data_IF_968150925717
#
_entry.id   IF_968150925717
#
_cell.length_a   1.000
_cell.length_b   1.000
_cell.length_c   1.000
_cell.angle_alpha   90.00
_cell.angle_beta   90.00
_cell.angle_gamma   90.00
#
_symmetry.space_group_name_H-M   'P 1'
#
loop_
_entity.id
_entity.type
_entity.pdbx_description
1 polymer ?
#
# COMPACT_ATOMS: atom_id res chain seq x y z
N UNK A 1 22.96 18.21 14.32
CA UNK A 1 22.13 19.40 14.90
C UNK A 1 21.39 19.82 13.82
N UNK A 2 22.29 21.02 13.47
CA UNK A 2 21.26 21.42 12.07
C UNK A 2 20.62 21.36 10.99
N UNK A 3 20.92 19.97 10.85
CA UNK A 3 19.77 19.45 9.53
C UNK A 3 18.43 18.89 10.44
N UNK A 4 18.35 18.57 11.38
CA UNK A 4 17.14 18.13 12.71
C UNK A 4 16.39 19.22 12.68
N UNK A 5 16.98 20.63 12.81
CA UNK A 5 16.14 21.60 12.99
C UNK A 5 15.67 22.47 11.77
N UNK A 6 16.16 22.06 10.63
CA UNK A 6 15.62 22.09 9.21
C UNK A 6 14.78 21.80 8.91
N UNK A 7 14.54 20.93 9.63
CA UNK A 7 13.81 19.25 9.14
C UNK A 7 12.26 19.44 10.09
N UNK A 8 12.40 20.12 11.37
CA UNK A 8 11.61 20.05 12.41
C UNK A 8 11.03 21.52 13.20
N UNK A 9 12.10 22.66 12.58
CA UNK A 9 11.54 23.66 13.19
C UNK A 9 11.25 24.63 12.32
N UNK A 10 10.40 25.33 11.95
CA UNK A 10 9.80 26.10 11.15
C UNK A 10 10.98 27.68 11.21
N UNK A 11 11.01 28.26 12.57
CA UNK A 11 11.59 29.08 13.32
C UNK A 11 12.90 29.24 13.15
N UNK A 12 13.50 28.07 12.48
CA UNK A 12 15.08 27.99 12.56
C UNK A 12 15.56 29.01 11.88
N UNK A 13 16.97 29.36 12.13
CA UNK A 13 17.76 30.55 11.03
C UNK A 13 18.65 29.68 10.63
N UNK A 14 18.78 29.45 9.33
CA UNK A 14 19.63 28.77 8.71
C UNK A 14 21.10 29.30 7.92
N UNK A 15 20.82 31.12 8.04
CA UNK A 15 22.16 31.69 7.44
C UNK A 15 22.80 31.89 8.83
N UNK A 16 22.18 32.24 10.39
CA UNK A 16 23.12 32.03 11.61
C UNK A 16 23.56 30.38 11.57
N UNK A 17 23.06 29.28 11.24
CA UNK A 17 23.57 28.25 11.20
C UNK A 17 24.84 28.22 10.43
N UNK A 18 24.53 28.48 9.16
CA UNK A 18 25.92 28.56 8.32
C UNK A 18 26.99 29.28 8.57
N UNK A 19 26.89 30.62 9.25
CA UNK A 19 27.88 31.48 9.84
C UNK A 19 28.52 30.96 11.17
N UNK A 20 27.98 29.67 11.94
CA UNK A 20 28.59 29.14 12.78
C UNK A 20 29.53 27.72 11.89
N UNK A 21 28.99 27.11 11.07
CA UNK A 21 29.10 26.16 10.40
C UNK A 21 30.75 26.17 9.80
N UNK A 22 30.87 27.72 9.40
CA UNK A 22 31.64 28.07 8.55
C UNK A 22 33.11 28.32 9.58
N UNK A 23 32.77 28.71 10.71
CA UNK A 23 33.86 29.03 11.61
C UNK A 23 34.07 28.05 12.42
N UNK A 24 33.08 26.69 12.81
CA UNK A 24 33.50 25.62 13.16
C UNK A 24 35.09 24.82 13.29
N UNK A 25 35.78 25.32 12.38
CA UNK A 25 37.21 24.75 11.94
C UNK A 25 38.12 25.82 12.49
N UNK A 26 38.09 27.25 12.94
CA UNK A 26 38.87 28.09 13.57
C UNK A 26 39.35 27.63 14.89
N UNK A 27 40.67 27.89 15.24
CA UNK A 27 41.38 27.49 16.24
C UNK A 27 40.27 28.25 17.60
N UNK A 28 39.92 29.95 17.05
CA UNK A 28 39.27 30.42 18.23
C UNK A 28 37.88 30.39 18.37
N UNK A 29 37.42 29.09 17.98
CA UNK A 29 36.16 29.37 17.51
C UNK A 29 35.58 28.44 18.84
N UNK A 30 34.93 29.15 19.77
CA UNK A 30 34.02 28.20 20.67
C UNK A 30 32.50 29.02 20.70
N UNK A 31 31.18 28.01 20.93
CA UNK A 31 30.43 27.94 20.53
C UNK A 31 29.13 27.42 21.79
N UNK A 32 28.80 27.88 23.01
CA UNK A 32 27.75 27.58 23.49
C UNK A 32 26.91 27.13 23.18
N UNK A 33 25.94 25.85 24.13
CA UNK A 33 24.77 25.66 22.99
C UNK A 33 23.83 26.63 24.25
N UNK A 34 23.94 27.68 24.62
CA UNK A 34 23.04 28.58 24.88
C UNK A 34 23.26 29.95 23.95
N UNK A 35 24.31 29.97 23.61
CA UNK A 35 24.40 30.84 22.21
C UNK A 35 24.46 30.53 20.74
N UNK A 36 24.01 28.89 20.75
CA UNK A 36 23.50 28.23 19.42
C UNK A 36 22.21 28.54 19.56
N UNK A 37 21.48 28.48 20.68
CA UNK A 37 19.96 28.14 20.85
C UNK A 37 19.25 29.67 20.69
N UNK A 38 19.94 30.62 20.93
CA UNK A 38 19.59 32.21 21.30
C UNK A 38 19.72 32.72 19.86
N UNK A 39 20.93 32.43 18.96
CA UNK A 39 21.38 32.85 17.56
C UNK A 39 20.33 32.00 16.54
N UNK A 40 19.80 30.71 16.83
CA UNK A 40 19.32 29.97 15.37
C UNK A 40 17.95 29.87 15.72
N UNK A 41 17.34 30.46 17.04
CA UNK A 41 15.91 29.52 17.27
C UNK A 41 15.88 28.71 17.33
N UNK A 42 16.95 27.55 17.76
CA UNK A 42 17.04 26.16 17.97
C UNK A 42 16.20 25.51 19.13
N UNK A 43 15.30 24.71 18.36
CA UNK A 43 14.30 24.07 19.68
C UNK A 43 14.88 22.39 19.83
N UNK A 44 15.31 21.77 19.35
CA UNK A 44 16.44 20.59 19.78
C UNK A 44 17.31 20.41 20.85
N UNK A 45 17.83 21.38 21.12
CA UNK A 45 18.66 21.42 22.42
C UNK A 45 18.26 22.28 23.34
N UNK A 46 18.32 22.31 24.71
CA UNK A 46 17.98 22.82 26.12
C UNK A 46 19.09 22.80 26.36
N UNK A 47 19.56 24.52 27.36
CA UNK A 47 20.42 24.44 28.12
C UNK A 47 20.18 24.94 29.86
N UNK A 48 20.12 24.00 30.55
CA UNK A 48 19.54 24.53 31.55
C UNK A 48 20.59 24.64 32.77
N UNK A 49 20.78 26.19 33.96
CA UNK A 49 21.98 26.50 34.95
C UNK A 49 21.81 26.31 36.19
N UNK A 50 22.07 25.57 36.72
CA UNK A 50 22.27 25.84 38.28
C UNK A 50 22.31 24.24 38.80
N UNK A 51 21.54 23.62 39.82
CA UNK A 51 21.86 22.19 40.31
C UNK A 51 20.58 21.74 39.68
N UNK A 52 21.07 20.36 39.02
CA UNK A 52 20.72 19.62 38.59
C UNK A 52 20.60 20.19 36.83
N UNK A 53 20.96 21.48 36.91
CA UNK A 53 21.70 21.84 35.28
C UNK A 53 22.44 21.26 34.43
N UNK A 54 22.36 21.08 32.97
CA UNK A 54 22.83 20.81 32.21
C UNK A 54 22.10 20.95 30.45
N UNK A 55 22.92 20.18 29.36
CA UNK A 55 22.54 20.44 27.87
C UNK A 55 21.78 19.13 27.69
N UNK A 56 20.44 19.35 27.16
CA UNK A 56 19.55 18.37 26.60
C UNK A 56 19.60 18.22 25.69
N UNK A 57 19.39 17.37 24.86
CA UNK A 57 18.67 17.29 23.35
C UNK A 57 17.74 16.45 22.85
N UNK A 58 16.81 16.74 21.83
CA UNK A 58 16.17 16.01 21.31
C UNK A 58 16.17 14.23 21.23
N UNK A 59 15.71 13.58 21.24
CA UNK A 59 15.91 12.18 20.74
C UNK A 59 16.76 11.93 20.08
N UNK A 60 16.41 12.25 18.15
CA UNK A 60 17.28 11.91 17.50
C UNK A 60 18.62 12.54 17.37
N UNK A 61 18.42 13.94 18.12
CA UNK A 61 19.96 14.29 18.29
C UNK A 61 21.07 13.93 19.22
N UNK A 62 20.11 13.26 20.22
CA UNK A 62 20.98 12.32 20.84
C UNK A 62 21.14 11.08 20.65
N UNK A 63 20.36 10.57 19.73
CA UNK A 63 21.01 8.85 19.17
C UNK A 63 21.73 8.97 18.43
N UNK A 64 22.02 10.30 17.25
CA UNK A 64 22.98 10.86 16.39
C UNK A 64 24.60 10.88 17.08
N UNK A 65 24.56 11.50 18.45
CA UNK A 65 25.62 11.91 19.02
C UNK A 65 25.89 10.79 19.87
N UNK A 66 24.93 10.03 20.25
CA UNK A 66 25.55 8.47 20.66
C UNK A 66 26.41 7.90 19.34
N UNK A 67 25.32 7.47 18.43
CA UNK A 67 25.83 7.43 16.99
C UNK A 67 27.48 7.56 16.57
N UNK A 68 27.59 8.92 16.63
CA UNK A 68 29.11 9.48 16.73
C UNK A 68 30.08 8.74 18.05
N UNK A 69 29.21 9.10 18.84
CA UNK A 69 30.50 8.26 20.11
C UNK A 69 31.02 7.13 20.29
N UNK A 70 29.58 6.15 19.89
CA UNK A 70 30.06 4.58 19.86
C UNK A 70 29.71 3.82 18.79
N UNK A 71 30.61 3.68 17.86
CA UNK A 71 30.14 2.61 16.73
C UNK A 71 29.47 1.00 17.10
N UNK A 72 29.57 0.60 17.76
CA UNK A 72 28.92 -0.20 18.52
C UNK A 72 27.27 -0.06 18.75
N UNK A 73 26.87 0.92 19.33
CA UNK A 73 25.74 1.55 19.08
C UNK A 73 24.94 1.74 17.94
N UNK A 74 25.93 2.54 16.96
CA UNK A 74 25.46 3.17 15.79
C UNK A 74 25.29 1.57 14.84
N UNK A 75 26.05 0.37 15.28
CA UNK A 75 25.68 -0.85 14.45
C UNK A 75 24.27 -1.57 14.85
N UNK A 76 23.91 -1.44 16.20
CA UNK A 76 23.06 -1.70 16.98
C UNK A 76 21.57 -0.86 15.99
N UNK A 77 21.59 0.44 15.53
CA UNK A 77 20.73 0.62 15.31
C UNK A 77 20.57 0.63 13.67
N UNK A 78 21.73 0.67 13.28
CA UNK A 78 21.31 -0.12 11.63
C UNK A 78 21.01 -1.67 11.85
N UNK A 79 21.59 -2.35 12.31
CA UNK A 79 20.73 -3.32 12.16
C UNK A 79 19.43 -3.70 13.16
N UNK A 80 18.93 -2.87 13.88
CA UNK A 80 17.17 -2.55 14.05
C UNK A 80 16.51 -2.32 12.94
N UNK A 81 17.11 -1.14 12.38
CA UNK A 81 16.24 -0.65 11.20
C UNK A 81 16.20 -1.57 10.04
N UNK A 82 17.73 -2.59 9.92
CA UNK A 82 17.32 -3.62 8.57
C UNK A 82 16.55 -4.48 9.52
N UNK A 83 16.25 -4.77 10.60
CA UNK A 83 15.16 -6.15 11.13
C UNK A 83 13.69 -5.41 10.74
N UNK A 84 13.37 -3.89 10.87
CA UNK A 84 12.14 -3.23 10.81
C UNK A 84 12.12 -3.52 9.26
N UNK A 85 12.93 -3.16 8.28
CA UNK A 85 12.46 -3.25 6.68
C UNK A 85 12.48 -4.57 6.89
N UNK A 86 12.86 -5.33 6.95
CA UNK A 86 12.34 -6.98 6.48
C UNK A 86 11.54 -7.58 6.91
N UNK A 87 11.02 -7.14 8.23
CA UNK A 87 9.91 -7.29 8.86
C UNK A 87 8.38 -6.82 7.92
N UNK A 88 9.12 -5.33 7.86
CA UNK A 88 7.73 -5.12 7.08
C UNK A 88 7.58 -5.64 5.49
N UNK A 89 8.52 -5.77 4.89
CA UNK A 89 8.84 -6.76 3.73
C UNK A 89 8.05 -7.68 3.46
N UNK A 90 8.50 -8.66 4.76
CA UNK A 90 7.87 -10.11 4.94
C UNK A 90 6.21 -9.76 4.86
N UNK A 91 5.97 -8.99 5.73
CA UNK A 91 4.55 -8.96 5.78
C UNK A 91 3.59 -8.46 4.72
N UNK A 92 4.45 -7.42 3.98
CA UNK A 92 3.80 -6.88 2.38
C UNK A 92 4.08 -8.34 1.68
N UNK A 93 4.58 -9.15 1.55
CA UNK A 93 5.21 -10.24 0.55
C UNK A 93 4.22 -11.67 1.28
N UNK A 94 4.09 -11.83 2.66
CA UNK A 94 2.68 -12.77 2.66
C UNK A 94 1.58 -11.97 2.37
N UNK A 95 0.81 -10.96 2.77
CA UNK A 95 -0.36 -10.35 2.13
C UNK A 95 -0.51 -10.71 0.83
N UNK A 96 0.46 -10.35 -0.23
CA UNK A 96 0.10 -10.51 -1.67
C UNK A 96 -0.06 -11.85 -1.59
N UNK A 97 0.90 -12.20 -1.45
CA UNK A 97 0.93 -14.07 -1.73
C UNK A 97 -0.61 -14.84 -1.05
N UNK A 98 -1.15 -14.48 0.33
CA UNK A 98 -2.33 -14.60 0.04
C UNK A 98 -3.63 -14.12 -0.79
N UNK A 99 -3.48 -12.93 -1.15
CA UNK A 99 -4.20 -12.73 -2.37
C UNK A 99 -4.21 -13.22 -3.55
N UNK A 100 -2.98 -13.59 -3.92
CA UNK A 100 -3.10 -14.18 -5.09
C UNK A 100 -3.28 -15.98 -4.84
N UNK A 101 -3.57 -16.47 -3.56
CA UNK A 101 -3.53 -17.95 -3.84
C UNK A 101 -5.07 -18.05 -3.67
N UNK A 102 -5.84 -16.61 -2.77
CA UNK A 102 -7.12 -17.04 -2.65
C UNK A 102 -8.04 -16.98 -4.11
N UNK A 103 -7.11 -15.91 -4.96
CA UNK A 103 -7.69 -15.79 -6.71
C UNK A 103 -7.50 -17.02 -7.19
N UNK A 104 -6.69 -17.91 -6.96
CA UNK A 104 -6.54 -19.00 -7.96
C UNK A 104 -7.20 -20.35 -7.29
N UNK A 105 -7.77 -20.20 -6.12
CA UNK A 105 -8.73 -20.94 -5.30
C UNK A 105 -10.04 -20.54 -5.91
N UNK A 106 -10.46 -19.74 -5.66
CA UNK A 106 -11.85 -19.38 -6.25
C UNK A 106 -11.63 -19.21 -7.90
N UNK A 107 -11.16 -18.86 -8.81
CA UNK A 107 -10.89 -19.14 -10.06
C UNK A 107 -11.12 -20.85 -10.27
N UNK A 108 -10.66 -22.12 -9.47
CA UNK A 108 -10.52 -23.44 -9.71
C UNK A 108 -12.08 -23.59 -9.41
N UNK A 109 -12.48 -23.24 -8.58
CA UNK A 109 -14.04 -23.21 -7.76
C UNK A 109 -14.62 -23.04 -8.77
N UNK A 110 -14.94 -22.00 -9.60
CA UNK A 110 -16.00 -20.95 -10.71
C UNK A 110 -15.46 -22.29 -12.06
N UNK A 111 -14.19 -22.69 -12.25
CA UNK A 111 -13.90 -22.99 -13.49
C UNK A 111 -14.50 -24.57 -13.34
N UNK A 112 -14.64 -25.03 -11.98
CA UNK A 112 -14.79 -26.58 -11.85
C UNK A 112 -16.26 -26.49 -11.80
N UNK A 113 -17.21 -25.44 -11.28
CA UNK A 113 -18.47 -25.58 -10.98
C UNK A 113 -19.04 -25.24 -12.33
N UNK A 114 -18.21 -24.59 -13.42
CA UNK A 114 -18.55 -24.61 -15.13
C UNK A 114 -18.55 -25.66 -15.70
N UNK A 115 -17.76 -26.88 -15.12
CA UNK A 115 -16.99 -27.84 -15.70
C UNK A 115 -18.15 -29.03 -15.39
N UNK A 116 -18.55 -29.19 -14.14
CA UNK A 116 -19.34 -29.90 -13.75
C UNK A 116 -20.91 -29.70 -14.05
N UNK A 117 -21.39 -28.86 -14.59
CA UNK A 117 -23.13 -28.20 -13.97
C UNK A 117 -23.46 -27.36 -15.56
N UNK A 118 -22.71 -26.99 -16.45
CA UNK A 118 -22.80 -26.25 -17.58
C UNK A 118 -22.18 -26.86 -19.06
N UNK A 119 -21.21 -28.01 -18.56
CA UNK A 119 -20.26 -28.21 -19.78
C UNK A 119 -20.97 -29.80 -20.00
N UNK A 120 -22.14 -29.93 -20.80
CA UNK A 120 -22.25 -31.31 -21.17
C UNK A 120 -21.39 -32.30 -20.99
N UNK A 121 -21.24 -33.41 -21.24
CA UNK A 121 -19.91 -34.90 -21.28
C UNK A 121 -19.80 -34.98 -23.11
N UNK A 122 -20.80 -34.75 -23.74
CA UNK A 122 -20.72 -35.13 -24.75
C UNK A 122 -19.58 -33.72 -25.98
N UNK A 123 -19.45 -32.26 -25.41
CA UNK A 123 -19.02 -31.18 -25.81
C UNK A 123 -17.72 -31.51 -26.34
N UNK A 124 -17.42 -31.28 -27.76
CA UNK A 124 -16.16 -31.04 -27.76
C UNK A 124 -15.10 -30.01 -27.19
N UNK A 125 -13.75 -29.65 -27.05
CA UNK A 125 -13.21 -28.88 -26.75
C UNK A 125 -13.69 -27.63 -27.02
N UNK A 126 -13.83 -27.11 -28.43
CA UNK A 126 -13.60 -26.03 -29.18
C UNK A 126 -15.09 -25.65 -28.05
N UNK A 127 -16.11 -25.85 -28.37
CA UNK A 127 -17.70 -25.96 -27.80
C UNK A 127 -17.39 -25.36 -25.84
N UNK A 128 -16.88 -26.07 -25.33
CA UNK A 128 -16.04 -25.86 -24.06
C UNK A 128 -15.55 -24.43 -23.53
N UNK A 129 -14.88 -23.92 -24.86
CA UNK A 129 -14.35 -23.03 -24.62
C UNK A 129 -15.14 -21.66 -24.82
N UNK A 130 -16.31 -21.86 -25.41
CA UNK A 130 -17.31 -20.77 -25.87
C UNK A 130 -17.86 -20.72 -24.23
N UNK A 131 -18.24 -22.05 -23.71
CA UNK A 131 -19.02 -21.72 -22.09
C UNK A 131 -18.19 -21.11 -21.74
N UNK A 132 -16.87 -21.35 -21.08
CA UNK A 132 -15.84 -21.02 -20.22
C UNK A 132 -16.12 -19.06 -20.78
N UNK A 133 -16.05 -18.89 -22.44
CA UNK A 133 -15.40 -17.40 -22.55
C UNK A 133 -17.13 -16.54 -21.97
N UNK A 134 -18.40 -17.30 -22.29
CA UNK A 134 -19.49 -17.05 -22.13
C UNK A 134 -19.55 -16.62 -20.77
N UNK A 135 -19.14 -16.99 -19.13
CA UNK A 135 -19.30 -17.52 -18.01
C UNK A 135 -18.39 -15.97 -17.79
N UNK A 136 -16.84 -16.06 -18.52
CA UNK A 136 -16.00 -14.79 -18.28
C UNK A 136 -16.66 -13.57 -18.74
N UNK A 137 -17.38 -13.49 -19.54
CA UNK A 137 -18.10 -12.20 -20.06
C UNK A 137 -19.06 -12.10 -19.11
N UNK A 138 -20.08 -12.88 -18.44
CA UNK A 138 -21.35 -12.70 -17.24
C UNK A 138 -20.40 -11.77 -16.55
N UNK A 139 -19.44 -12.33 -15.78
CA UNK A 139 -18.56 -11.50 -14.64
C UNK A 139 -18.35 -10.44 -14.83
N UNK A 140 -17.92 -9.96 -16.36
CA UNK A 140 -17.49 -8.67 -17.01
C UNK A 140 -18.42 -7.82 -17.27
N UNK A 141 -19.86 -8.11 -17.86
CA UNK A 141 -21.04 -7.60 -17.47
C UNK A 141 -21.31 -6.78 -15.97
N UNK A 142 -21.21 -7.71 -15.51
CA UNK A 142 -21.90 -7.87 -14.13
C UNK A 142 -21.06 -6.68 -13.03
N UNK A 143 -18.99 -6.81 -13.32
CA UNK A 143 -18.91 -5.26 -12.49
C UNK A 143 -18.81 -4.07 -13.44
N UNK A 144 -18.05 -4.13 -14.73
CA UNK A 144 -17.65 -3.16 -15.80
C UNK A 144 -18.85 -2.91 -16.70
N UNK A 145 -20.42 -3.74 -16.88
CA UNK A 145 -21.07 -3.18 -17.54
C UNK A 145 -21.08 -3.60 -19.04
N UNK A 146 -19.73 -4.26 -19.20
CA UNK A 146 -19.34 -4.23 -20.81
C UNK A 146 -18.71 -5.76 -20.87
N UNK A 147 -18.63 -6.15 -22.23
CA UNK A 147 -17.95 -7.98 -22.30
C UNK A 147 -16.65 -7.30 -22.94
N UNK A 148 -15.36 -8.24 -22.84
CA UNK A 148 -14.28 -8.30 -23.35
C UNK A 148 -14.15 -7.82 -24.86
N UNK A 149 -15.41 -8.16 -25.83
CA UNK A 149 -14.79 -7.45 -26.90
C UNK A 149 -15.78 -6.27 -26.94
N UNK A 150 -16.61 -5.91 -26.12
CA UNK A 150 -17.10 -4.56 -26.38
C UNK A 150 -15.62 -3.45 -25.82
N UNK A 151 -15.59 -3.89 -24.95
CA UNK A 151 -14.28 -3.13 -24.07
C UNK A 151 -13.17 -2.94 -25.23
N UNK A 152 -12.64 -4.15 -25.99
CA UNK A 152 -11.44 -3.96 -27.13
C UNK A 152 -12.06 -3.30 -28.16
N UNK A 153 -13.42 -2.67 -28.75
CA UNK A 153 -13.57 -2.15 -29.30
C UNK A 153 -13.65 -0.58 -29.31
N UNK A 154 -14.01 -0.49 -27.59
CA UNK A 154 -13.65 1.00 -26.94
C UNK A 154 -12.48 1.51 -26.99
N UNK A 155 -11.42 0.28 -26.76
CA UNK A 155 -9.92 0.78 -26.38
C UNK A 155 -9.35 0.00 -27.24
N UNK A 156 -8.85 0.68 -28.96
CA UNK A 156 -8.32 0.18 -29.69
C UNK A 156 -6.46 0.10 -29.49
N UNK A 157 -6.56 1.11 -28.76
CA UNK A 157 -4.85 1.56 -28.74
C UNK A 157 -4.26 1.08 -27.08
N UNK A 158 -5.05 -0.20 -26.21
CA UNK A 158 -4.72 -0.54 -25.34
C UNK A 158 -4.22 -1.87 -25.29
N UNK A 159 -2.85 -2.33 -25.36
CA UNK A 159 -3.01 -3.93 -25.49
C UNK A 159 -3.55 -4.30 -24.04
N UNK A 160 -3.95 -5.49 -24.26
CA UNK A 160 -4.65 -6.44 -23.17
C UNK A 160 -5.98 -6.82 -23.22
N UNK A 161 -6.59 -7.05 -21.72
CA UNK A 161 -8.23 -7.26 -21.51
C UNK A 161 -8.72 -6.36 -20.33
N UNK A 162 -9.51 -6.04 -20.04
CA UNK A 162 -10.35 -5.10 -19.39
C UNK A 162 -9.44 -5.54 -17.48
N UNK A 163 -9.93 -6.79 -17.13
CA UNK A 163 -8.91 -6.95 -16.16
C UNK A 163 -7.30 -6.23 -16.07
N UNK A 164 -6.74 -5.99 -17.05
CA UNK A 164 -5.10 -5.79 -16.85
C UNK A 164 -5.25 -4.38 -16.15
N UNK A 165 -6.40 -3.34 -16.90
CA UNK A 165 -6.64 -2.16 -16.89
C UNK A 165 -7.43 -1.83 -15.20
N UNK A 166 -8.07 -2.92 -14.77
CA UNK A 166 -9.04 -2.80 -13.20
C UNK A 166 -8.05 -2.47 -12.16
N UNK A 167 -8.97 -1.70 -11.55
CA UNK A 167 -8.37 -1.46 -9.63
C UNK A 167 -7.94 -2.41 -8.99
N UNK A 168 -6.93 -2.82 -8.27
CA UNK A 168 -7.32 -3.36 -7.33
C UNK A 168 -8.89 -3.82 -6.56
N UNK A 169 -9.41 -2.93 -6.04
CA UNK A 169 -10.72 -3.18 -5.46
C UNK A 169 -11.58 -4.06 -6.73
N UNK A 170 -11.52 -3.68 -7.90
CA UNK A 170 -12.11 -4.58 -8.82
C UNK A 170 -11.49 -6.04 -9.13
N UNK A 171 -10.83 -5.68 -8.85
CA UNK A 171 -10.24 -7.20 -8.96
C UNK A 171 -10.35 -7.90 -8.06
N UNK A 172 -10.67 -7.52 -6.17
CA UNK A 172 -11.15 -8.26 -5.42
C UNK A 172 -12.26 -8.61 -5.91
N UNK A 173 -13.32 -7.86 -6.01
CA UNK A 173 -15.06 -7.74 -6.13
C UNK A 173 -15.08 -8.92 -7.37
N UNK A 174 -13.79 -9.44 -8.36
CA UNK A 174 -14.31 -9.96 -9.67
C UNK A 174 -14.00 -11.40 -9.55
N UNK A 175 -12.84 -11.76 -8.00
CA UNK A 175 -12.38 -12.76 -7.80
C UNK A 175 -13.90 -13.35 -6.63
N UNK A 176 -14.47 -12.25 -5.61
CA UNK A 176 -15.53 -13.11 -5.24
C UNK A 176 -17.05 -13.16 -6.21
N UNK A 177 -17.02 -12.38 -7.06
CA UNK A 177 -18.38 -12.61 -8.22
C UNK A 177 -17.55 -14.05 -8.64
N UNK A 178 -16.52 -14.69 -8.80
CA UNK A 178 -16.58 -16.03 -9.59
C UNK A 178 -16.71 -17.11 -8.43
N UNK A 179 -16.80 -17.02 -7.45
CA UNK A 179 -16.85 -17.82 -5.83
C UNK A 179 -18.56 -17.88 -5.81
N UNK A 180 -19.67 -16.68 -5.83
CA UNK A 180 -20.80 -16.41 -5.99
C UNK A 180 -21.39 -17.04 -6.82
N UNK A 181 -20.54 -17.31 -8.33
CA UNK A 181 -21.67 -17.55 -9.47
C UNK A 181 -21.14 -18.61 -9.47
N UNK A 182 -19.92 -19.71 -8.99
CA UNK A 182 -20.08 -21.08 -8.46
C UNK A 182 -21.02 -21.47 -7.85
N UNK A 183 -21.56 -21.14 -6.96
CA UNK A 183 -22.52 -21.53 -6.15
C UNK A 183 -24.07 -21.28 -7.00
N UNK A 184 -24.25 -20.22 -7.53
CA UNK A 184 -25.52 -20.04 -8.09
C UNK A 184 -25.74 -20.88 -9.01
N UNK A 185 -24.64 -21.35 -10.02
CA UNK A 185 -24.52 -22.96 -11.03
C UNK A 185 -24.76 -23.98 -10.23
N UNK A 186 -24.37 -24.39 -9.78
CA UNK A 186 -25.01 -25.22 -8.17
C UNK A 186 -26.32 -25.11 -7.97
N UNK A 187 -26.83 -24.00 -7.72
CA UNK A 187 -27.94 -24.20 -7.40
C UNK A 187 -28.88 -24.35 -8.80
N UNK A 188 -28.37 -24.46 -9.80
CA UNK A 188 -29.33 -24.48 -10.88
C UNK A 188 -29.35 -23.22 -11.51
N UNK A 189 -29.35 -22.05 -11.01
CA UNK A 189 -29.92 -20.85 -11.51
C UNK A 189 -29.77 -20.17 -12.83
N UNK A 190 -30.13 -19.48 -14.14
CA UNK A 190 -30.24 -19.55 -15.18
C UNK A 190 -29.18 -18.19 -15.14
N UNK A 191 -28.44 -18.13 -16.39
CA UNK A 191 -27.79 -17.07 -16.54
C UNK A 191 -28.09 -15.54 -16.81
N UNK A 192 -28.93 -15.45 -16.64
CA UNK A 192 -29.75 -14.16 -16.98
C UNK A 192 -29.79 -13.79 -15.47
N UNK A 193 -30.68 -14.44 -14.36
CA UNK A 193 -30.44 -14.37 -13.11
C UNK A 193 -29.34 -14.26 -12.40
N UNK A 194 -28.70 -15.09 -12.74
CA UNK A 194 -27.14 -14.93 -12.36
C UNK A 194 -26.76 -13.30 -12.32
N UNK A 195 -26.57 -13.25 -13.37
CA UNK A 195 -26.61 -11.67 -13.65
C UNK A 195 -26.65 -10.28 -13.28
N UNK A 196 -27.96 -10.86 -12.58
CA UNK A 196 -28.30 -9.76 -12.00
C UNK A 196 -28.26 -9.82 -10.33
N UNK A 197 -28.31 -10.81 -9.70
CA UNK A 197 -27.95 -11.37 -8.93
C UNK A 197 -25.96 -10.70 -8.81
N UNK A 198 -25.21 -11.40 -9.40
CA UNK A 198 -24.20 -10.55 -9.47
C UNK A 198 -23.67 -9.14 -9.67
N UNK A 199 -24.68 -8.61 -10.56
CA UNK A 199 -24.34 -6.89 -10.44
C UNK A 199 -24.59 -6.63 -9.55
N UNK A 200 -25.94 -6.94 -8.70
CA UNK A 200 -26.16 -6.07 -7.24
C UNK A 200 -25.10 -6.44 -6.39
N UNK A 201 -24.43 -7.55 -5.81
CA UNK A 201 -23.50 -8.20 -5.22
C UNK A 201 -22.15 -7.01 -5.47
N UNK A 202 -21.84 -7.09 -6.48
CA UNK A 202 -20.38 -6.10 -7.37
C UNK A 202 -20.71 -4.81 -6.89
N UNK A 203 -22.17 -3.74 -7.19
CA UNK A 203 -22.32 -3.01 -6.85
C UNK A 203 -21.97 -2.28 -5.37
N UNK A 204 -23.01 -3.50 -3.90
CA UNK A 204 -22.28 -3.23 -2.45
C UNK A 204 -20.92 -3.27 -2.67
N UNK A 205 -20.51 -4.38 -3.14
CA UNK A 205 -19.06 -4.72 -2.47
C UNK A 205 -18.32 -3.40 -3.11
N UNK A 206 -18.47 -2.85 -4.54
CA UNK A 206 -17.49 -1.61 -4.53
C UNK A 206 -17.91 -0.69 -3.87
N UNK A 207 -18.90 -0.04 -3.71
CA UNK A 207 -19.34 0.87 -2.53
C UNK A 207 -18.54 0.72 -1.49
N UNK A 208 -18.50 -0.36 -0.24
CA UNK A 208 -17.85 -0.35 0.63
C UNK A 208 -16.24 -0.30 0.48
N UNK A 209 -16.14 -1.07 -0.78
CA UNK A 209 -14.50 -1.09 -0.85
C UNK A 209 -14.45 1.04 -0.92
N UNK A 210 -14.56 1.05 -1.58
CA UNK A 210 -14.29 2.92 -2.13
C UNK A 210 -14.79 3.19 -1.05
N UNK A 211 -15.94 3.17 0.31
CA UNK A 211 -15.69 3.93 1.29
C UNK A 211 -14.62 3.98 2.70
N UNK A 212 -14.51 2.14 2.21
CA UNK A 212 -12.92 1.46 3.21
C UNK A 212 -11.37 2.56 3.08
N UNK A 213 -11.41 2.55 1.25
CA UNK A 213 -9.99 3.09 0.95
C UNK A 213 -9.99 4.68 1.12
N UNK A 214 -11.50 4.96 1.33
CA UNK A 214 -11.80 6.71 0.86
C UNK A 214 -11.28 7.13 3.03
N UNK A 215 -11.39 6.24 3.90
CA UNK A 215 -11.38 6.13 4.66
C UNK A 215 -9.48 5.88 5.79
N UNK A 216 -9.47 5.02 5.06
CA UNK A 216 -7.64 4.44 5.22
C UNK A 216 -6.78 5.60 5.06
N UNK A 217 -7.61 6.63 3.72
CA UNK A 217 -6.53 7.83 3.45
C UNK A 217 -6.89 9.22 4.47
N UNK A 218 -7.86 8.42 5.35
CA UNK A 218 -7.86 9.94 6.24
C UNK A 218 -7.69 9.45 7.33
N UNK A 219 -7.55 8.48 7.90
CA UNK A 219 -6.77 7.76 8.90
C UNK A 219 -5.51 7.73 9.01
N UNK A 220 -4.35 7.65 7.99
CA UNK A 220 -3.33 8.48 7.78
C UNK A 220 -2.77 9.71 8.50
N UNK A 221 -2.46 10.05 9.49
CA UNK A 221 -1.52 11.35 9.65
C UNK A 221 -0.12 11.24 9.54
#
# INVERSE_FOLDING_TARGET
>A
MGIWEQLYNPAFKPLEFERFKNQAGLNSFSLSPKKWIEATDAIGIYAKAGRGGGTFAHKDIAFEFGSWLSPEFKLYLIREFQRLKNEEALTTSLEWNFQRTLAKVNYRIHTDAIKERLIPSVLNKKQSVVVYASEADLLNVALFGMTAAQWRQANPDQPGNIRDTATLEQLVVLSNLESINAVLIHQGLPAPERLLQLNGTAITQMRSLVEMSTVKRLGNP
#
